data_IF_257990033815
#
_entry.id   IF_257990033815
#
_cell.length_a   1.000
_cell.length_b   1.000
_cell.length_c   1.000
_cell.angle_alpha   90.00
_cell.angle_beta   90.00
_cell.angle_gamma   90.00
#
_symmetry.space_group_name_H-M   'P 1'
#
loop_
_entity.id
_entity.type
_entity.pdbx_description
1 polymer ?
#
# COMPACT_ATOMS: atom_id res chain seq x y z
N UNK A 1 27.34 5.82 -11.76
CA UNK A 1 26.39 5.05 -12.11
C UNK A 1 24.68 6.08 -12.50
N UNK A 2 24.11 5.43 -12.85
CA UNK A 2 22.65 6.04 -13.86
C UNK A 2 21.94 5.45 -12.58
N UNK A 3 21.44 6.45 -11.97
CA UNK A 3 20.47 6.09 -10.72
C UNK A 3 19.21 5.90 -11.17
N UNK A 4 18.53 6.47 -12.50
CA UNK A 4 17.65 6.07 -13.68
C UNK A 4 17.74 5.81 -14.75
N UNK A 5 16.77 4.54 -15.25
CA UNK A 5 17.05 4.09 -16.58
C UNK A 5 15.27 3.68 -17.22
N UNK A 6 14.61 4.40 -17.98
CA UNK A 6 13.28 4.33 -18.05
C UNK A 6 13.34 3.51 -19.31
N UNK A 7 12.78 1.96 -19.48
CA UNK A 7 12.20 1.30 -19.78
C UNK A 7 10.07 1.16 -19.73
N UNK A 8 9.75 -0.03 -20.24
CA UNK A 8 8.49 -0.11 -19.43
C UNK A 8 8.12 -0.33 -18.41
N UNK A 9 9.26 -0.45 -17.37
CA UNK A 9 8.86 -0.34 -16.06
C UNK A 9 9.48 0.74 -15.34
N UNK A 10 9.54 1.62 -14.42
CA UNK A 10 10.26 2.33 -13.53
C UNK A 10 11.35 1.93 -12.76
N UNK A 11 12.38 1.70 -13.30
CA UNK A 11 13.43 0.78 -11.98
C UNK A 11 14.32 2.40 -11.77
N UNK A 12 13.41 2.47 -10.63
CA UNK A 12 14.33 3.04 -9.74
C UNK A 12 15.37 1.98 -8.48
N UNK A 13 16.31 2.61 -8.71
CA UNK A 13 17.40 1.64 -7.55
C UNK A 13 18.54 2.75 -6.59
N UNK A 14 17.88 3.40 -5.79
CA UNK A 14 18.99 4.16 -5.43
C UNK A 14 19.46 3.29 -4.47
N UNK A 15 21.10 3.54 -4.49
CA UNK A 15 21.81 3.13 -4.00
C UNK A 15 21.87 2.79 -2.21
N UNK A 16 21.66 2.12 -1.63
CA UNK A 16 21.26 2.26 0.06
C UNK A 16 20.19 2.35 0.47
N UNK A 17 18.88 2.43 -1.03
CA UNK A 17 17.68 2.82 -0.30
C UNK A 17 17.13 1.93 0.83
N UNK A 18 16.26 2.14 1.57
CA UNK A 18 15.38 0.80 1.92
C UNK A 18 14.38 1.17 1.89
N UNK A 19 13.55 0.13 0.95
CA UNK A 19 11.98 -0.09 0.48
C UNK A 19 11.32 -0.27 1.20
N UNK A 20 10.08 0.44 1.58
CA UNK A 20 8.91 0.06 2.31
C UNK A 20 8.17 -0.60 1.64
N UNK A 21 7.86 -1.40 2.15
CA UNK A 21 6.58 -2.35 1.23
C UNK A 21 5.69 -2.46 1.99
N UNK A 22 4.13 -1.82 1.37
CA UNK A 22 3.18 -2.36 1.94
C UNK A 22 1.81 -3.23 1.05
N UNK A 23 1.44 -3.81 1.46
CA UNK A 23 0.65 -4.98 0.94
C UNK A 23 -1.04 -5.43 1.52
N UNK A 24 -2.27 -5.33 1.21
CA UNK A 24 -3.46 -5.73 1.65
C UNK A 24 -3.73 -7.17 1.43
N UNK A 25 -3.92 -7.78 2.32
CA UNK A 25 -4.13 -9.03 2.06
C UNK A 25 -5.87 -9.52 1.33
N UNK A 26 -6.16 -10.60 0.56
CA UNK A 26 -7.27 -10.80 0.45
C UNK A 26 -8.83 -10.54 1.06
N UNK A 27 -9.70 -10.56 0.76
CA UNK A 27 -10.92 -9.87 2.12
C UNK A 27 -10.49 -9.19 2.75
N UNK A 28 -9.34 -7.94 3.00
CA UNK A 28 -9.32 -7.01 3.87
C UNK A 28 -10.10 -5.96 3.58
N UNK A 29 -11.08 -5.93 2.17
CA UNK A 29 -12.25 -4.87 1.99
C UNK A 29 -13.04 -5.99 1.56
N UNK A 30 -14.10 -5.87 1.53
CA UNK A 30 -15.37 -6.93 1.57
C UNK A 30 -15.65 -6.09 -0.35
N UNK A 31 -16.17 -6.93 -1.12
CA UNK A 31 -15.99 -6.37 -2.19
C UNK A 31 -17.15 -5.80 -2.31
N UNK A 32 -18.73 -5.69 -1.39
CA UNK A 32 -19.43 -4.91 -1.17
C UNK A 32 -18.99 -3.61 -0.77
N UNK A 33 -18.15 -3.52 0.53
CA UNK A 33 -16.96 -2.14 0.74
C UNK A 33 -17.16 -1.51 -0.08
N UNK A 34 -15.84 -1.98 -1.04
CA UNK A 34 -15.56 -1.61 -1.94
C UNK A 34 -16.04 -0.81 -2.96
N UNK A 35 -17.49 -1.85 -3.81
CA UNK A 35 -18.52 -1.10 -5.19
C UNK A 35 -18.96 0.04 -4.20
N UNK A 36 -19.55 -0.09 -2.73
CA UNK A 36 -20.51 1.37 -2.30
C UNK A 36 -18.81 2.64 -2.22
N UNK A 37 -18.04 2.11 -1.64
CA UNK A 37 -16.98 3.50 -1.84
C UNK A 37 -16.56 4.27 -3.35
N UNK A 38 -16.45 2.86 -4.39
CA UNK A 38 -16.06 3.58 -5.24
C UNK A 38 -17.79 4.31 -6.32
N UNK A 39 -19.03 3.86 -5.91
CA UNK A 39 -19.80 4.64 -6.17
C UNK A 39 -20.48 5.82 -5.82
N UNK A 40 -20.18 6.38 -4.27
CA UNK A 40 -20.06 7.57 -3.87
C UNK A 40 -18.93 8.73 -4.01
N UNK A 41 -17.94 7.68 -4.46
CA UNK A 41 -16.36 8.67 -5.39
C UNK A 41 -17.00 9.02 -6.58
N UNK A 42 -17.71 8.40 -7.17
CA UNK A 42 -17.65 8.49 -8.65
C UNK A 42 -19.33 9.17 -8.76
N UNK A 43 -20.20 9.13 -7.66
CA UNK A 43 -21.40 10.25 -7.52
C UNK A 43 -20.68 11.49 -7.41
N UNK A 44 -19.86 11.93 -6.55
CA UNK A 44 -19.34 12.86 -6.20
C UNK A 44 -18.61 13.55 -7.33
N UNK A 45 -17.82 12.67 -8.03
CA UNK A 45 -17.09 13.18 -9.41
C UNK A 45 -18.12 13.79 -10.09
N UNK A 46 -19.20 12.69 -10.50
CA UNK A 46 -20.04 13.33 -11.34
C UNK A 46 -20.44 14.85 -11.36
N UNK A 47 -21.03 15.01 -10.26
CA UNK A 47 -21.68 16.33 -9.47
C UNK A 47 -20.27 17.33 -9.31
N UNK A 48 -19.61 17.03 -9.55
CA UNK A 48 -18.25 18.34 -9.13
C UNK A 48 -17.94 18.69 -10.42
N UNK A 49 -18.21 17.76 -11.64
CA UNK A 49 -17.97 18.17 -13.31
C UNK A 49 -18.73 19.27 -13.82
N UNK A 50 -20.42 18.34 -13.34
CA UNK A 50 -21.72 19.06 -13.74
C UNK A 50 -21.27 20.41 -12.74
N UNK A 51 -21.20 20.66 -11.62
CA UNK A 51 -21.34 22.31 -11.53
C UNK A 51 -20.16 23.27 -11.63
N UNK A 52 -19.30 22.50 -12.41
CA UNK A 52 -18.58 22.83 -13.65
C UNK A 52 -17.63 24.31 -13.36
N UNK A 53 -17.38 23.99 -11.97
CA UNK A 53 -16.65 25.08 -10.91
C UNK A 53 -15.09 26.01 -11.43
N UNK A 54 -15.10 26.84 -11.66
CA UNK A 54 -13.55 27.26 -12.21
C UNK A 54 -12.61 27.03 -11.14
N UNK A 55 -12.56 26.15 -9.72
CA UNK A 55 -11.84 25.21 -9.31
C UNK A 55 -11.74 23.71 -9.27
N UNK A 56 -12.46 23.20 -10.72
CA UNK A 56 -12.68 21.72 -10.78
C UNK A 56 -11.48 20.69 -10.44
N UNK A 57 -10.17 20.75 -10.81
CA UNK A 57 -9.34 20.00 -10.61
C UNK A 57 -8.95 20.07 -8.65
N UNK A 58 -8.96 21.34 -7.85
CA UNK A 58 -9.09 21.01 -6.64
C UNK A 58 -10.36 20.36 -5.86
N UNK A 59 -11.29 20.22 -6.58
CA UNK A 59 -12.66 19.68 -5.93
C UNK A 59 -12.40 18.30 -6.35
N UNK A 60 -11.91 17.78 -7.57
CA UNK A 60 -11.74 16.62 -8.00
C UNK A 60 -10.75 15.76 -6.96
N UNK A 61 -9.85 16.97 -6.65
CA UNK A 61 -8.08 15.81 -5.86
C UNK A 61 -8.86 15.75 -4.34
N UNK A 62 -9.61 16.94 -4.09
CA UNK A 62 -10.49 16.49 -2.08
C UNK A 62 -11.04 15.64 -2.53
N UNK A 63 -12.21 15.24 -3.19
CA UNK A 63 -13.28 14.00 -3.50
C UNK A 63 -12.26 12.80 -3.81
N UNK A 64 -10.91 12.59 -4.21
CA UNK A 64 -10.45 11.62 -4.30
C UNK A 64 -9.35 11.36 -3.29
N UNK A 65 -9.13 12.14 -2.61
CA UNK A 65 -7.90 11.90 -1.04
C UNK A 65 -9.09 11.73 0.00
N UNK A 66 -10.61 11.98 0.19
CA UNK A 66 -11.63 11.70 1.00
C UNK A 66 -11.97 10.18 0.77
N UNK A 67 -12.04 9.94 -0.85
CA UNK A 67 -12.30 8.48 -1.05
C UNK A 67 -11.20 7.85 -0.75
N UNK A 68 -10.11 8.20 -0.77
CA UNK A 68 -8.59 7.23 -0.44
C UNK A 68 -8.89 7.41 1.00
N UNK A 69 -9.17 8.37 2.18
CA UNK A 69 -9.37 8.04 3.48
C UNK A 69 -10.00 7.31 4.26
N UNK A 70 -11.22 7.41 3.29
CA UNK A 70 -12.36 6.50 3.49
C UNK A 70 -11.97 4.81 3.53
N UNK A 71 -11.18 4.54 2.29
CA UNK A 71 -10.39 2.90 1.89
C UNK A 71 -9.84 3.00 2.97
N UNK A 72 -8.72 3.85 3.87
CA UNK A 72 -8.15 3.68 4.83
C UNK A 72 -8.37 3.51 5.74
N UNK A 73 -9.54 3.82 6.42
CA UNK A 73 -10.00 3.65 7.96
C UNK A 73 -10.74 2.36 7.63
N UNK A 74 -11.37 1.96 6.41
CA UNK A 74 -11.71 0.45 6.40
C UNK A 74 -10.45 -0.38 6.60
N UNK A 75 -9.47 0.06 6.07
CA UNK A 75 -7.95 -0.78 6.41
C UNK A 75 -7.84 -1.16 7.69
N UNK A 76 -7.83 -0.25 8.25
CA UNK A 76 -7.08 0.02 9.34
C UNK A 76 -8.54 -0.34 11.06
N UNK A 77 -9.64 -0.64 10.71
CA UNK A 77 -10.65 -1.27 11.53
C UNK A 77 -10.02 -2.53 11.70
N UNK A 78 -9.54 -3.47 10.52
CA UNK A 78 -8.71 -4.78 10.89
C UNK A 78 -10.34 -5.50 10.84
N UNK A 79 -11.40 -5.11 10.68
CA UNK A 79 -12.79 -6.05 10.61
C UNK A 79 -13.09 -6.87 9.92
N UNK A 80 -12.50 -6.99 8.84
CA UNK A 80 -12.66 -7.96 7.87
C UNK A 80 -11.34 -8.46 7.18
N UNK A 81 -11.28 -9.63 6.65
CA UNK A 81 -10.34 -10.65 5.84
C UNK A 81 -10.48 -11.38 7.42
N UNK A 82 -9.07 -12.86 6.90
CA UNK A 82 -8.81 -13.47 7.25
C UNK A 82 -7.51 -13.14 8.17
N UNK A 83 -7.17 -13.12 9.67
CA UNK A 83 -5.79 -12.86 9.90
C UNK A 83 -5.10 -13.45 9.62
N UNK A 84 -4.47 -13.84 8.66
CA UNK A 84 -3.39 -15.18 8.06
C UNK A 84 -2.15 -15.02 8.95
N UNK A 85 -1.79 -13.95 9.01
CA UNK A 85 -0.58 -12.87 9.20
C UNK A 85 -0.31 -13.02 10.78
N UNK A 86 -1.66 -13.30 12.17
CA UNK A 86 -1.22 -13.84 12.88
C UNK A 86 -0.95 -15.07 13.67
N UNK A 87 -0.84 -15.60 12.29
CA UNK A 87 -0.17 -17.20 12.41
C UNK A 87 1.11 -16.97 11.85
N UNK A 88 2.22 -16.74 12.87
CA UNK A 88 3.78 -16.99 12.85
C UNK A 88 4.28 -17.62 11.76
N UNK A 89 3.61 -19.37 11.21
CA UNK A 89 4.65 -19.74 10.69
C UNK A 89 4.00 -19.22 8.93
N UNK A 90 2.54 -19.01 8.82
CA UNK A 90 2.20 -18.19 7.98
C UNK A 90 3.08 -16.68 7.22
N UNK A 91 3.04 -15.84 8.46
CA UNK A 91 4.24 -14.65 8.19
C UNK A 91 5.38 -15.19 8.01
N UNK A 92 5.76 -15.93 8.42
CA UNK A 92 7.36 -16.53 8.15
C UNK A 92 7.40 -17.01 6.32
N UNK A 93 6.41 -17.40 5.97
CA UNK A 93 6.51 -17.98 4.29
C UNK A 93 6.18 -16.54 3.55
N UNK A 94 5.38 -15.81 3.91
CA UNK A 94 5.30 -14.86 3.28
C UNK A 94 6.72 -13.71 3.02
N UNK A 95 7.16 -13.73 4.84
CA UNK A 95 8.41 -13.00 4.44
C UNK A 95 9.86 -13.94 3.72
N UNK A 96 9.94 -14.75 4.06
CA UNK A 96 10.56 -15.47 3.09
C UNK A 96 10.71 -15.34 1.16
N UNK A 97 9.50 -15.16 0.70
CA UNK A 97 9.04 -14.88 -0.26
C UNK A 97 9.39 -13.23 -0.66
N UNK A 98 9.34 -12.53 0.28
CA UNK A 98 9.68 -11.25 0.03
C UNK A 98 11.21 -10.96 -0.25
N UNK A 99 12.17 -11.92 1.08
CA UNK A 99 13.34 -11.98 0.65
C UNK A 99 13.91 -12.74 -0.10
N UNK A 100 13.44 -13.66 -0.79
CA UNK A 100 13.50 -14.59 -1.88
C UNK A 100 14.66 -13.94 -2.76
N UNK A 101 14.12 -12.93 -3.10
CA UNK A 101 14.91 -11.81 -4.39
C UNK A 101 16.02 -10.71 -4.02
N UNK A 102 15.61 -10.94 -2.84
CA UNK A 102 17.09 -10.10 -2.28
C UNK A 102 18.13 -10.65 -2.13
N UNK A 103 19.17 -10.17 -2.89
CA UNK A 103 20.21 -10.32 -3.40
C UNK A 103 20.58 -10.67 -5.12
N UNK A 104 19.16 -11.41 -5.60
CA UNK A 104 19.04 -11.39 -6.79
C UNK A 104 18.49 -10.80 -8.01
N UNK A 105 18.06 -9.83 -7.66
CA UNK A 105 17.05 -8.46 -8.84
C UNK A 105 17.66 -7.08 -8.01
N UNK A 106 17.79 -7.24 -6.06
CA UNK A 106 18.85 -5.84 -5.54
C UNK A 106 19.93 -6.28 -5.46
N UNK A 107 20.68 -5.64 -6.13
CA UNK A 107 22.06 -6.11 -5.88
C UNK A 107 23.08 -5.81 -4.36
N UNK A 108 23.17 -6.25 -3.94
CA UNK A 108 24.05 -6.31 -2.89
C UNK A 108 24.62 -5.63 -2.36
N UNK A 109 24.49 -4.21 -2.17
CA UNK A 109 24.79 -3.29 -0.86
C UNK A 109 23.36 -3.49 0.58
N UNK A 110 22.18 -3.63 0.04
CA UNK A 110 21.09 -3.92 0.64
C UNK A 110 21.33 -4.45 1.95
N UNK A 111 21.65 -3.96 3.03
CA UNK A 111 21.76 -4.81 4.87
C UNK A 111 20.73 -4.78 5.50
N UNK A 112 19.59 -3.68 4.77
CA UNK A 112 18.53 -3.70 5.15
C UNK A 112 17.27 -3.16 4.86
N UNK A 113 16.67 -4.59 4.43
CA UNK A 113 15.26 -4.38 4.11
C UNK A 113 14.64 -4.55 6.03
N UNK A 114 14.38 -3.06 6.37
CA UNK A 114 13.43 -3.08 7.35
C UNK A 114 11.61 -3.28 7.04
N UNK A 115 11.69 -4.33 7.26
CA UNK A 115 9.95 -4.36 7.28
C UNK A 115 9.46 -3.99 8.24
N UNK A 116 8.90 -2.65 8.66
CA UNK A 116 7.96 -2.31 9.44
C UNK A 116 6.46 -3.06 9.17
N UNK A 117 6.65 -3.60 10.15
CA UNK A 117 5.31 -4.71 10.47
C UNK A 117 4.33 -3.64 10.76
N UNK A 118 3.84 -2.56 11.03
CA UNK A 118 3.19 -1.79 11.60
C UNK A 118 1.95 -2.71 12.15
N UNK A 119 1.87 -3.33 13.21
CA UNK A 119 0.97 -3.93 13.97
C UNK A 119 1.45 -3.21 14.83
N UNK A 120 1.05 -2.34 16.03
CA UNK A 120 1.12 -1.98 17.56
C UNK A 120 2.54 -2.54 18.43
N UNK A 121 3.38 -1.91 18.39
CA UNK A 121 4.47 -2.33 19.85
C UNK A 121 4.75 -3.81 19.77
N UNK A 122 5.42 -4.24 19.08
CA UNK A 122 6.42 -5.81 19.45
C UNK A 122 7.30 -5.01 19.25
N UNK A 123 8.54 -4.44 20.49
CA UNK A 123 10.12 -4.47 19.89
C UNK A 123 10.75 -5.73 20.46
N UNK A 124 10.62 -6.86 20.05
CA UNK A 124 11.20 -7.92 19.67
C UNK A 124 12.82 -7.22 20.28
N UNK A 125 13.11 -7.30 21.49
CA UNK A 125 14.18 -7.52 21.85
C UNK A 125 14.90 -8.68 21.64
N UNK A 126 15.63 -8.75 21.01
CA UNK A 126 16.97 -10.08 20.59
C UNK A 126 17.74 -10.22 21.32
N UNK A 127 18.23 -10.80 21.91
CA UNK A 127 19.45 -11.22 23.09
C UNK A 127 20.59 -10.91 22.68
#
# INVERSE_FOLDING_TARGET
MKTNYARNLPHIQPIGATFFITFSLYGSIPKEKIQQLQQERNAKISTIREENSGNLKENLDIAQRRYFQRVDAVLDSVEYGQKYLSNVQVAQIVANKIHQYDNEYYVSHWRDFSFTYIRENYQYLLP
#
